data_IF_327296760121
#
_entry.id   IF_327296760121
#
_cell.length_a   1.000
_cell.length_b   1.000
_cell.length_c   1.000
_cell.angle_alpha   90.00
_cell.angle_beta   90.00
_cell.angle_gamma   90.00
#
_symmetry.space_group_name_H-M   'P 1'
#
loop_
_entity.id
_entity.type
_entity.pdbx_description
1 polymer ?
#
# COMPACT_ATOMS: atom_id res chain seq x y z
N UNK A 1 64.89 -32.18 12.73
CA UNK A 1 65.75 -30.90 13.46
C UNK A 1 64.97 -29.93 12.58
N UNK A 2 64.07 -29.26 13.14
CA UNK A 2 64.26 -27.42 14.48
C UNK A 2 64.12 -26.43 13.57
N UNK A 3 63.30 -25.80 13.93
CA UNK A 3 62.83 -24.62 13.80
C UNK A 3 63.28 -23.22 13.54
N UNK A 4 62.97 -21.53 12.93
CA UNK A 4 62.46 -21.07 13.73
C UNK A 4 61.96 -19.67 12.49
N UNK A 5 61.05 -19.42 12.78
CA UNK A 5 60.39 -18.23 12.66
C UNK A 5 60.73 -16.88 11.97
N UNK A 6 59.52 -16.30 11.13
CA UNK A 6 59.76 -14.76 11.31
C UNK A 6 58.59 -14.05 10.38
N UNK A 7 57.91 -13.23 11.33
CA UNK A 7 56.68 -12.36 11.22
C UNK A 7 57.09 -11.62 9.97
N UNK A 8 55.96 -11.68 9.22
CA UNK A 8 55.63 -10.09 8.25
C UNK A 8 53.83 -10.00 8.10
N UNK A 9 53.80 -8.94 8.56
CA UNK A 9 52.77 -7.66 8.05
C UNK A 9 51.54 -8.13 7.62
N UNK A 10 50.28 -8.41 8.24
CA UNK A 10 48.95 -7.82 8.23
C UNK A 10 49.08 -6.92 7.42
N UNK A 11 48.85 -6.35 6.16
CA UNK A 11 48.31 -4.73 5.83
C UNK A 11 46.90 -5.23 5.15
N UNK A 12 46.37 -5.03 5.84
CA UNK A 12 44.68 -5.27 6.12
C UNK A 12 44.38 -4.03 5.00
N UNK A 13 43.78 -3.84 3.96
CA UNK A 13 43.70 -3.20 2.84
C UNK A 13 42.21 -2.96 3.09
N UNK A 14 41.76 -2.00 4.15
CA UNK A 14 39.87 -2.09 4.58
C UNK A 14 39.79 -0.99 3.88
N UNK A 15 39.56 -1.16 2.85
CA UNK A 15 38.35 -0.40 1.73
C UNK A 15 37.76 0.10 2.67
N UNK A 16 36.91 1.34 2.93
CA UNK A 16 35.77 1.83 3.49
C UNK A 16 34.58 1.38 1.94
N UNK A 17 33.77 0.62 2.29
CA UNK A 17 32.27 0.39 1.57
C UNK A 17 31.55 1.43 2.11
N UNK A 18 31.68 2.83 1.65
CA UNK A 18 30.85 3.64 2.12
C UNK A 18 29.17 3.33 1.76
N UNK A 19 28.76 2.74 2.46
CA UNK A 19 27.41 1.76 2.39
C UNK A 19 26.46 3.10 2.34
N UNK A 20 26.28 3.52 1.21
CA UNK A 20 24.99 4.75 1.08
C UNK A 20 23.61 3.72 1.47
N UNK A 21 22.96 4.23 2.83
CA UNK A 21 22.07 3.72 3.28
C UNK A 21 20.57 4.17 2.61
N UNK A 22 20.54 4.05 1.52
CA UNK A 22 19.11 4.64 0.80
C UNK A 22 18.21 4.66 1.52
N UNK A 23 17.79 5.76 2.32
CA UNK A 23 16.67 6.03 2.99
C UNK A 23 15.41 5.26 2.13
N UNK A 24 15.26 3.87 2.38
CA UNK A 24 13.79 3.54 1.81
C UNK A 24 12.29 4.16 2.70
N UNK A 25 11.99 4.78 1.85
CA UNK A 25 10.68 6.18 2.05
C UNK A 25 10.29 4.88 3.19
N UNK A 26 9.45 4.80 3.88
CA UNK A 26 8.68 3.88 4.88
C UNK A 26 7.12 3.72 3.81
N UNK A 27 7.58 2.46 3.59
CA UNK A 27 6.39 1.63 3.18
C UNK A 27 4.90 2.13 4.31
N UNK A 28 4.01 2.51 4.00
CA UNK A 28 3.04 2.14 4.56
C UNK A 28 2.10 0.70 4.07
N UNK A 29 2.42 0.13 5.19
CA UNK A 29 2.10 -1.40 5.11
C UNK A 29 0.63 -2.03 4.66
N UNK A 30 -0.08 -1.21 5.04
CA UNK A 30 -1.55 -1.03 4.77
C UNK A 30 -1.92 -0.96 3.90
N UNK A 31 -1.50 0.32 3.70
CA UNK A 31 -1.51 0.96 1.70
C UNK A 31 -1.47 -0.11 1.22
N UNK A 32 -0.50 -0.79 1.06
CA UNK A 32 0.33 -1.73 0.32
C UNK A 32 -1.01 -3.13 -0.03
N UNK A 33 -1.27 -3.72 1.37
CA UNK A 33 -2.06 -4.43 1.40
C UNK A 33 -3.57 -4.13 1.07
N UNK A 34 -3.91 -2.80 1.66
CA UNK A 34 -5.33 -2.66 0.44
C UNK A 34 -4.99 -2.25 -1.24
N UNK A 35 -3.84 -1.76 -1.47
CA UNK A 35 -3.66 -1.85 -3.15
C UNK A 35 -3.62 -3.11 -3.65
N UNK A 36 -2.73 -4.45 -3.00
CA UNK A 36 -3.17 -5.47 -3.30
C UNK A 36 -4.71 -6.00 -3.87
N UNK A 37 -5.59 -5.85 -2.49
CA UNK A 37 -6.68 -6.28 -2.87
C UNK A 37 -7.27 -5.24 -3.91
N UNK A 38 -7.01 -4.03 -4.28
CA UNK A 38 -7.87 -3.12 -5.29
C UNK A 38 -7.69 -3.35 -6.46
N UNK A 39 -6.29 -3.66 -6.79
CA UNK A 39 -5.91 -3.98 -8.24
C UNK A 39 -6.31 -5.53 -8.31
N UNK A 40 -6.74 -6.13 -7.52
CA UNK A 40 -6.75 -7.67 -7.86
C UNK A 40 -8.60 -7.78 -8.32
N UNK A 41 -8.92 -6.64 -7.71
CA UNK A 41 -10.43 -6.35 -8.22
C UNK A 41 -11.00 -5.09 -9.27
N UNK A 42 -9.98 -4.49 -9.12
CA UNK A 42 -10.54 -2.97 -9.66
C UNK A 42 -9.92 -3.32 -11.36
N UNK A 43 -8.86 -3.67 -12.19
CA UNK A 43 -8.33 -4.22 -13.00
C UNK A 43 -9.08 -4.99 -13.54
N UNK A 44 -9.88 -6.23 -13.19
CA UNK A 44 -10.76 -7.31 -14.23
C UNK A 44 -12.12 -6.72 -13.67
N UNK A 45 -12.61 -5.74 -13.37
CA UNK A 45 -13.81 -5.14 -13.03
C UNK A 45 -13.85 -4.06 -14.65
N UNK A 46 -12.34 -3.77 -14.77
CA UNK A 46 -12.33 -2.39 -16.08
C UNK A 46 -12.73 -3.69 -17.35
N UNK A 47 -11.99 -4.81 -17.41
CA UNK A 47 -12.95 -5.88 -18.43
C UNK A 47 -13.97 -6.45 -17.96
N UNK A 48 -15.17 -5.58 -17.50
CA UNK A 48 -16.32 -6.15 -17.07
C UNK A 48 -16.32 -7.34 -16.28
N UNK A 49 -14.96 -7.92 -15.65
CA UNK A 49 -15.03 -9.67 -15.04
C UNK A 49 -15.00 -8.95 -13.13
N UNK A 50 -16.39 -8.89 -12.62
CA UNK A 50 -16.93 -8.43 -11.65
C UNK A 50 -16.92 -9.40 -10.75
N UNK A 51 -16.37 -11.23 -10.98
CA UNK A 51 -16.18 -11.92 -9.95
C UNK A 51 -15.18 -12.06 -9.03
N UNK A 52 -13.76 -11.40 -9.45
CA UNK A 52 -12.93 -11.40 -8.02
C UNK A 52 -13.05 -10.21 -7.10
N UNK A 53 -14.22 -9.11 -7.50
CA UNK A 53 -14.65 -7.98 -6.76
C UNK A 53 -15.97 -8.70 -5.65
N UNK A 54 -16.27 -9.57 -6.28
CA UNK A 54 -17.56 -10.42 -5.71
C UNK A 54 -17.15 -11.22 -4.32
N UNK A 55 -16.21 -12.20 -4.98
CA UNK A 55 -15.53 -12.77 -4.18
C UNK A 55 -14.74 -11.95 -2.73
N UNK A 56 -14.19 -11.05 -3.10
CA UNK A 56 -12.94 -10.45 -2.04
C UNK A 56 -13.11 -9.00 -1.39
N UNK A 57 -14.62 -9.05 -1.46
CA UNK A 57 -15.22 -7.60 -1.17
C UNK A 57 -14.79 -7.73 0.37
N UNK A 58 -15.42 -8.59 0.96
CA UNK A 58 -15.18 -8.51 2.46
C UNK A 58 -13.71 -8.35 3.07
N UNK A 59 -12.84 -9.21 2.06
CA UNK A 59 -11.32 -9.06 2.39
C UNK A 59 -10.64 -7.63 2.40
N UNK A 60 -10.68 -7.46 1.24
CA UNK A 60 -10.76 -5.85 0.26
C UNK A 60 -11.26 -4.53 1.80
N UNK A 61 -13.05 -4.71 2.54
CA UNK A 61 -13.39 -3.94 3.43
C UNK A 61 -12.17 -4.07 5.02
N UNK A 62 -12.02 -5.51 5.13
CA UNK A 62 -11.35 -5.47 6.53
C UNK A 62 -10.03 -4.88 6.13
N UNK A 63 -9.17 -4.64 5.18
CA UNK A 63 -7.84 -4.15 4.57
C UNK A 63 -8.04 -3.02 4.79
N UNK A 64 -9.28 -2.15 4.29
CA UNK A 64 -9.52 -0.45 4.35
C UNK A 64 -9.45 -0.65 5.94
N UNK A 65 -10.57 -0.91 6.74
CA UNK A 65 -10.42 -0.98 8.36
C UNK A 65 -9.20 -0.94 8.34
N UNK A 66 -8.30 -1.70 8.51
CA UNK A 66 -6.58 -2.00 8.94
C UNK A 66 -6.05 -0.66 8.70
N UNK A 67 -6.23 -0.34 7.48
CA UNK A 67 -5.21 1.07 7.24
C UNK A 67 -5.89 2.51 7.72
N UNK A 68 -7.09 2.25 8.07
CA UNK A 68 -7.84 3.12 8.71
C UNK A 68 -7.43 4.00 9.95
N UNK A 69 -7.05 2.30 10.86
CA UNK A 69 -6.90 2.13 12.06
C UNK A 69 -5.51 2.08 12.38
N UNK A 70 -4.39 2.38 11.45
CA UNK A 70 -3.02 2.72 11.55
C UNK A 70 -2.13 3.96 11.52
N UNK A 71 -1.55 4.14 11.83
CA UNK A 71 -0.53 5.29 11.98
C UNK A 71 -0.44 6.13 10.93
N UNK A 72 -0.70 6.93 10.45
CA UNK A 72 -0.77 7.89 9.49
C UNK A 72 0.96 8.10 9.06
N UNK A 73 1.48 8.00 8.34
CA UNK A 73 2.57 8.60 7.74
C UNK A 73 2.84 10.22 8.08
N UNK A 74 4.12 10.79 8.39
CA UNK A 74 4.23 12.56 8.33
C UNK A 74 4.41 12.75 7.19
N UNK A 75 4.82 11.69 5.98
CA UNK A 75 4.39 11.85 4.79
C UNK A 75 3.18 11.96 4.02
N UNK A 76 2.26 12.34 4.96
CA UNK A 76 0.91 12.31 4.50
C UNK A 76 0.76 13.87 5.67
N UNK A 77 -0.99 14.34 5.02
CA UNK A 77 -1.54 15.22 5.33
C UNK A 77 -2.88 14.52 6.60
N UNK A 78 -2.47 14.54 7.94
CA UNK A 78 -3.41 13.62 9.09
C UNK A 78 -4.59 13.72 8.54
N UNK A 79 -5.15 14.77 8.42
CA UNK A 79 -6.36 15.43 8.58
C UNK A 79 -6.86 14.68 7.63
N UNK A 80 -6.67 15.26 6.26
CA UNK A 80 -7.28 15.43 4.94
C UNK A 80 -7.06 13.49 4.62
N UNK A 81 -6.12 12.73 4.74
CA UNK A 81 -5.79 11.41 5.04
C UNK A 81 -6.77 10.73 5.70
N UNK A 82 -7.29 10.88 7.32
CA UNK A 82 -8.23 10.63 8.26
C UNK A 82 -9.54 10.82 7.19
N UNK A 83 -9.75 11.83 6.81
CA UNK A 83 -11.35 11.95 6.21
C UNK A 83 -11.30 10.76 4.65
N UNK A 84 -10.40 11.11 3.76
CA UNK A 84 -10.39 9.91 3.41
C UNK A 84 -10.39 8.26 3.01
N UNK A 85 -9.71 7.83 4.16
CA UNK A 85 -10.09 6.66 4.82
C UNK A 85 -11.37 6.51 5.53
N UNK A 86 -11.92 7.09 6.16
CA UNK A 86 -13.30 7.08 6.10
C UNK A 86 -14.03 6.98 5.05
N UNK A 87 -13.75 8.22 4.13
CA UNK A 87 -14.42 7.53 2.79
C UNK A 87 -14.30 6.20 2.03
N UNK A 88 -13.31 5.72 2.24
CA UNK A 88 -13.11 4.57 1.39
C UNK A 88 -13.49 3.04 2.02
N UNK A 89 -13.70 3.43 3.73
CA UNK A 89 -14.03 2.20 4.26
C UNK A 89 -15.81 2.32 4.07
N UNK A 90 -16.45 3.59 3.68
CA UNK A 90 -17.66 3.78 3.78
C UNK A 90 -17.87 2.95 2.06
N UNK A 91 -17.21 3.72 1.05
CA UNK A 91 -17.13 3.06 -0.35
C UNK A 91 -17.23 1.02 -0.04
N UNK A 92 -16.11 0.57 0.39
CA UNK A 92 -15.73 -0.90 0.32
C UNK A 92 -16.85 -1.25 1.68
N UNK A 93 -17.53 -0.40 2.18
CA UNK A 93 -18.97 -0.98 3.26
C UNK A 93 -20.13 -1.25 2.22
N UNK A 94 -20.59 0.10 1.47
CA UNK A 94 -20.90 -0.36 0.70
C UNK A 94 -21.26 -1.65 -0.57
N UNK A 95 -20.05 -2.09 -0.92
CA UNK A 95 -19.58 -2.58 -2.29
C UNK A 95 -20.48 -4.13 -1.43
N UNK A 96 -19.87 -3.86 -0.07
CA UNK A 96 -20.08 -5.72 0.89
C UNK A 96 -21.39 -5.67 0.88
N UNK A 97 -22.61 -5.05 0.75
CA UNK A 97 -23.43 -4.98 0.85
C UNK A 97 -24.27 -4.92 -0.13
N UNK A 98 -24.19 -3.96 -1.27
CA UNK A 98 -24.33 -4.97 -2.87
C UNK A 98 -23.68 -5.60 -3.21
N UNK A 99 -22.70 -6.54 -3.23
CA UNK A 99 -22.48 -7.32 -3.49
C UNK A 99 -23.51 -8.57 -2.35
N UNK A 100 -23.77 -8.60 -1.45
CA UNK A 100 -24.81 -9.66 -0.47
C UNK A 100 -26.14 -9.22 -0.83
N UNK A 101 -26.76 -7.91 -1.40
CA UNK A 101 -27.70 -7.39 -2.20
C UNK A 101 -27.91 -8.03 -3.29
N UNK A 102 -27.05 -9.07 -4.22
CA UNK A 102 -27.05 -9.04 -5.49
C UNK A 102 -27.32 -8.20 -6.50
N UNK A 103 -26.51 -7.10 -6.38
CA UNK A 103 -26.38 -5.50 -7.13
C UNK A 103 -26.06 -6.57 -8.24
N UNK A 104 -26.60 -5.74 -9.50
CA UNK A 104 -25.76 -5.99 -10.81
C UNK A 104 -24.31 -5.50 -10.93
N UNK A 105 -23.90 -5.90 -12.45
CA UNK A 105 -22.50 -6.01 -12.28
C UNK A 105 -22.21 -4.13 -12.95
N UNK A 106 -22.90 -2.93 -13.40
CA UNK A 106 -22.78 -2.19 -13.87
C UNK A 106 -22.97 -1.34 -12.53
N UNK A 107 -23.84 -1.56 -11.58
CA UNK A 107 -23.69 -0.68 -10.16
C UNK A 107 -22.07 -1.21 -9.28
N UNK A 108 -22.05 -2.23 -9.65
CA UNK A 108 -20.56 -2.98 -9.02
C UNK A 108 -19.43 -2.49 -9.41
N UNK A 109 -19.33 -1.76 -10.78
CA UNK A 109 -18.34 -1.37 -11.34
C UNK A 109 -18.04 0.13 -11.04
N UNK A 110 -19.58 0.86 -10.73
CA UNK A 110 -19.53 2.26 -10.51
C UNK A 110 -18.87 2.07 -9.05
N UNK A 111 -18.98 1.43 -7.98
CA UNK A 111 -18.14 1.40 -6.62
C UNK A 111 -17.00 1.37 -6.44
N UNK A 112 -17.02 0.33 -7.52
CA UNK A 112 -15.12 0.27 -7.09
C UNK A 112 -14.37 1.42 -8.31
N UNK A 113 -15.25 2.25 -9.14
CA UNK A 113 -14.52 3.08 -9.38
C UNK A 113 -14.37 3.99 -8.47
N UNK A 114 -15.36 4.29 -7.89
CA UNK A 114 -15.62 5.34 -7.25
C UNK A 114 -14.57 4.82 -5.92
N UNK A 115 -13.86 3.67 -5.18
CA UNK A 115 -13.40 3.21 -4.53
C UNK A 115 -12.11 3.72 -4.56
N UNK A 116 -11.73 3.32 -6.08
CA UNK A 116 -10.63 3.36 -6.70
C UNK A 116 -9.79 5.17 -7.00
N UNK A 117 -11.18 5.99 -7.06
CA UNK A 117 -10.75 7.07 -7.35
C UNK A 117 -10.00 7.45 -5.49
N UNK A 118 -10.86 7.39 -4.71
CA UNK A 118 -10.50 7.55 -3.23
C UNK A 118 -9.58 7.24 -2.69
N UNK A 119 -9.14 6.32 -3.07
CA UNK A 119 -7.52 5.42 -3.43
C UNK A 119 -6.56 6.66 -3.82
N UNK A 120 -6.75 6.65 -5.29
CA UNK A 120 -5.82 8.03 -5.48
C UNK A 120 -5.80 8.96 -5.11
N UNK A 121 -6.92 9.59 -4.34
CA UNK A 121 -7.05 11.02 -3.84
C UNK A 121 -5.81 10.56 -2.54
N UNK A 122 -6.17 9.57 -1.66
CA UNK A 122 -5.45 9.34 -0.68
C UNK A 122 -3.76 8.98 -1.06
N UNK A 123 -3.01 8.55 -2.07
CA UNK A 123 -1.80 8.31 -1.90
C UNK A 123 -1.61 9.44 -3.19
N UNK A 124 -2.36 10.14 -3.93
CA UNK A 124 -1.36 11.52 -4.30
C UNK A 124 -1.86 12.87 -3.94
N UNK A 125 -2.93 13.32 -3.40
CA UNK A 125 -3.22 14.34 -3.12
C UNK A 125 -3.03 14.61 -1.60
N UNK A 126 -3.30 13.71 -0.97
CA UNK A 126 -2.90 13.57 0.72
C UNK A 126 -1.40 13.44 1.15
N UNK A 127 -0.66 13.37 0.06
CA UNK A 127 1.25 13.53 0.55
C UNK A 127 0.74 14.96 0.71
N UNK A 128 2.23 15.28 1.65
CA UNK A 128 2.87 16.05 1.59
C UNK A 128 3.36 17.15 0.47
N UNK A 129 3.66 17.80 -0.35
CA UNK A 129 4.12 18.35 -1.02
C UNK A 129 5.88 18.22 -1.48
N UNK A 130 6.58 18.43 -0.23
CA UNK A 130 8.19 18.43 0.10
C UNK A 130 8.59 17.24 -0.28
N UNK A 131 8.24 16.57 -1.50
CA UNK A 131 10.10 15.69 -1.87
C UNK A 131 10.33 16.30 -2.87
N UNK A 132 10.68 17.37 -3.57
CA UNK A 132 11.63 17.39 -4.52
C UNK A 132 12.65 16.57 -4.03
N UNK A 133 12.97 15.59 -5.35
CA UNK A 133 14.23 14.99 -5.37
C UNK A 133 15.65 16.26 -6.20
#
# INVERSE_FOLDING_TARGET
MKSIIKLAVFLFAMLPAVAFAQEKKPVWAELKNFHSFMSSTFHPAEENNLQPLKEKAVDMLAAAKQWQASEIPSSFKPKETKIQLEKLVKYCTGIVESVSAGANDATLKTMITEAHDVFHTIVGECRNVEEKH
#
